data_IF_308633116102
#
_entry.id   IF_308633116102
#
_cell.length_a   1.000
_cell.length_b   1.000
_cell.length_c   1.000
_cell.angle_alpha   90.00
_cell.angle_beta   90.00
_cell.angle_gamma   90.00
#
_symmetry.space_group_name_H-M   'P 1'
#
loop_
_entity.id
_entity.type
_entity.pdbx_description
1 polymer ?
#
# COMPACT_ATOMS: atom_id res chain seq x y z
N UNK A 1 21.65 38.90 53.14
CA UNK A 1 21.91 38.14 51.86
C UNK A 1 21.62 36.15 52.52
N UNK A 2 20.33 36.32 51.25
CA UNK A 2 20.06 34.97 50.37
C UNK A 2 19.10 34.91 49.85
N UNK A 3 19.44 34.90 48.74
CA UNK A 3 18.36 34.25 47.94
C UNK A 3 17.54 33.05 48.36
N UNK A 4 16.29 33.25 48.07
CA UNK A 4 15.63 31.71 48.15
C UNK A 4 15.58 31.40 46.77
N UNK A 5 16.22 30.30 46.22
CA UNK A 5 16.04 29.52 44.95
C UNK A 5 14.74 29.00 44.70
N UNK A 6 14.29 29.63 43.67
CA UNK A 6 12.68 28.81 42.80
C UNK A 6 12.72 28.03 42.19
N UNK A 7 12.77 26.65 41.77
CA UNK A 7 12.81 25.48 41.66
C UNK A 7 11.83 25.94 39.71
N UNK A 8 13.17 25.54 39.00
CA UNK A 8 12.50 25.96 37.34
C UNK A 8 11.95 24.09 37.54
N UNK A 9 11.07 23.79 37.49
CA UNK A 9 10.41 22.31 36.82
C UNK A 9 10.71 22.68 35.75
N UNK A 10 11.25 21.92 34.96
CA UNK A 10 11.28 22.00 33.13
C UNK A 10 10.41 20.83 32.93
N UNK A 11 9.16 21.46 32.22
CA UNK A 11 8.53 20.33 31.14
C UNK A 11 8.84 19.41 30.56
N UNK A 12 9.49 18.74 30.91
CA UNK A 12 9.97 17.80 29.42
C UNK A 12 8.79 17.12 28.74
N UNK A 13 8.51 18.03 27.66
CA UNK A 13 7.67 17.56 26.63
C UNK A 13 8.29 16.88 25.35
N UNK A 14 7.80 15.21 25.66
CA UNK A 14 8.29 13.90 24.79
C UNK A 14 7.09 14.13 23.84
N UNK A 15 7.45 14.38 22.67
CA UNK A 15 6.87 14.97 21.64
C UNK A 15 7.16 12.95 21.06
N UNK A 16 6.32 12.08 21.17
CA UNK A 16 5.95 10.82 20.68
C UNK A 16 5.79 11.33 19.25
N UNK A 17 6.59 11.40 18.32
CA UNK A 17 6.13 11.43 16.69
C UNK A 17 5.99 10.13 16.38
N UNK A 18 4.80 9.30 16.82
CA UNK A 18 4.12 8.19 16.00
C UNK A 18 4.18 8.05 14.51
N UNK A 19 4.89 8.08 13.83
CA UNK A 19 4.70 7.99 12.55
C UNK A 19 4.16 7.16 11.99
N UNK A 20 3.08 7.14 11.90
CA UNK A 20 1.73 6.39 11.02
C UNK A 20 2.63 6.07 9.77
N UNK A 21 2.96 4.66 9.53
CA UNK A 21 3.20 4.50 8.76
C UNK A 21 2.02 4.25 7.46
N UNK A 22 1.65 5.02 6.34
CA UNK A 22 0.56 4.57 5.43
C UNK A 22 0.64 3.55 4.69
N UNK A 23 -0.08 2.41 5.06
CA UNK A 23 -0.41 1.37 4.12
C UNK A 23 -0.31 1.97 2.48
N UNK A 24 0.50 0.68 2.02
CA UNK A 24 0.73 1.21 0.27
C UNK A 24 -0.95 0.97 -0.43
N UNK A 25 -1.27 1.89 -1.24
CA UNK A 25 -2.26 1.96 -1.88
C UNK A 25 -1.91 1.76 -3.40
N UNK A 26 -2.51 0.90 -4.03
CA UNK A 26 -2.28 0.31 -5.85
C UNK A 26 -3.48 1.43 -6.48
N UNK A 27 -2.79 1.47 -7.44
CA UNK A 27 -1.41 0.57 -8.28
C UNK A 27 -0.41 1.51 -7.49
N UNK A 28 0.76 0.41 -7.59
CA UNK A 28 2.17 0.72 -7.66
C UNK A 28 3.05 0.47 -8.66
N UNK A 29 3.76 1.05 -8.83
CA UNK A 29 5.26 0.95 -9.65
C UNK A 29 6.48 0.16 -9.68
N UNK A 30 6.77 -0.70 -10.15
CA UNK A 30 7.34 -1.73 -10.18
C UNK A 30 8.51 -2.19 -11.64
N UNK A 31 9.51 -2.43 -11.16
CA UNK A 31 11.28 -2.66 -12.27
C UNK A 31 9.85 -2.92 -13.38
N UNK A 32 9.53 -4.00 -13.23
CA UNK A 32 8.92 -4.58 -14.39
C UNK A 32 7.72 -4.44 -14.97
N UNK A 33 7.20 -3.03 -14.67
CA UNK A 33 5.37 -2.66 -14.65
C UNK A 33 4.75 -2.16 -13.08
N UNK A 34 3.81 -2.37 -13.66
CA UNK A 34 2.57 -1.91 -12.61
C UNK A 34 1.62 -2.59 -11.74
N UNK A 35 2.43 -3.04 -10.12
CA UNK A 35 1.19 -3.89 -9.88
C UNK A 35 -0.34 -3.53 -9.44
N UNK A 36 -1.30 -3.50 -9.93
CA UNK A 36 -2.58 -2.99 -10.31
C UNK A 36 -3.42 -3.59 -9.16
N UNK A 37 -3.42 -4.64 -8.30
CA UNK A 37 -3.96 -5.20 -7.16
C UNK A 37 -3.30 -6.50 -6.66
N UNK A 38 -3.64 -6.00 -5.48
CA UNK A 38 -3.24 -7.46 -4.13
C UNK A 38 -4.42 -7.99 -3.64
N UNK A 39 -4.78 -9.46 -3.75
CA UNK A 39 -5.64 -9.99 -2.68
C UNK A 39 -5.24 -11.35 -1.77
N UNK A 40 -5.75 -10.95 -1.01
CA UNK A 40 -5.44 -11.66 0.29
C UNK A 40 -6.47 -13.18 0.18
N UNK A 41 -6.39 -14.40 -0.21
CA UNK A 41 -7.11 -15.47 -0.36
C UNK A 41 -7.02 -16.55 0.39
N UNK A 42 -8.09 -17.01 1.47
CA UNK A 42 -8.24 -18.18 2.25
C UNK A 42 -8.70 -19.55 1.70
N UNK A 43 -9.00 -18.77 -0.02
CA UNK A 43 -9.51 -19.99 -0.37
C UNK A 43 -8.25 -20.98 -1.18
N UNK A 44 -8.52 -21.66 -1.78
CA UNK A 44 -8.22 -22.77 -2.60
C UNK A 44 -7.96 -21.92 -4.00
N UNK A 45 -6.01 -22.10 -4.68
CA UNK A 45 -5.96 -21.31 -5.52
C UNK A 45 -5.52 -22.65 -6.66
N UNK A 46 -6.07 -22.18 -8.17
CA UNK A 46 -5.46 -23.16 -9.33
C UNK A 46 -4.48 -23.27 -9.58
N UNK A 47 -3.90 -24.84 -9.55
CA UNK A 47 -2.20 -24.61 -9.96
C UNK A 47 -2.06 -25.62 -10.50
N UNK A 48 -0.62 -25.84 -11.65
CA UNK A 48 -0.60 -27.25 -12.49
C UNK A 48 -0.19 -28.05 -11.62
N UNK A 49 -0.93 -29.07 -11.87
CA UNK A 49 -0.39 -30.41 -11.35
C UNK A 49 1.38 -30.92 -12.24
N UNK A 50 1.71 -30.13 -11.56
CA UNK A 50 3.63 -29.90 -11.81
C UNK A 50 4.31 -31.72 -12.36
N UNK A 51 3.75 -32.39 -10.99
CA UNK A 51 4.00 -34.04 -11.15
C UNK A 51 4.04 -34.68 -12.66
N UNK A 52 2.50 -34.54 -12.89
CA UNK A 52 1.56 -34.80 -14.07
C UNK A 52 1.90 -34.13 -15.40
N UNK A 53 2.70 -33.07 -15.10
CA UNK A 53 2.69 -31.82 -16.97
C UNK A 53 4.77 -32.52 -17.03
N UNK A 54 5.28 -32.74 -16.21
CA UNK A 54 6.65 -33.49 -16.22
C UNK A 54 6.66 -34.31 -16.70
N UNK A 55 6.29 -35.60 -16.20
CA UNK A 55 5.35 -36.94 -16.28
C UNK A 55 5.79 -37.03 -18.13
N UNK A 56 4.41 -36.11 -18.10
CA UNK A 56 4.17 -36.04 -19.60
C UNK A 56 4.86 -35.45 -20.90
N UNK A 57 5.79 -34.80 -20.33
CA UNK A 57 7.28 -34.34 -21.11
C UNK A 57 6.98 -32.67 -21.12
N UNK A 58 6.00 -32.35 -20.71
CA UNK A 58 5.26 -31.09 -20.69
C UNK A 58 6.49 -29.79 -19.81
N UNK A 59 7.66 -29.50 -20.49
CA UNK A 59 8.56 -28.32 -19.31
C UNK A 59 8.22 -27.11 -19.75
N UNK A 60 7.31 -26.71 -21.00
CA UNK A 60 7.05 -24.90 -20.75
C UNK A 60 5.53 -25.01 -20.63
N UNK A 61 5.41 -23.92 -20.41
CA UNK A 61 3.83 -23.24 -19.51
C UNK A 61 3.05 -23.07 -20.70
N UNK A 62 2.23 -23.94 -20.97
CA UNK A 62 1.07 -22.77 -22.53
C UNK A 62 0.50 -21.70 -21.63
N UNK A 63 -0.44 -21.37 -22.87
CA UNK A 63 -0.83 -19.93 -22.46
C UNK A 63 -2.51 -21.21 -21.99
N UNK A 64 -3.15 -21.71 -22.65
CA UNK A 64 -3.91 -22.14 -22.21
C UNK A 64 -3.49 -23.49 -21.66
N UNK A 65 -4.17 -23.48 -20.56
CA UNK A 65 -3.84 -24.95 -19.29
C UNK A 65 -5.11 -25.65 -19.39
N UNK A 66 -5.24 -27.11 -19.73
CA UNK A 66 -6.02 -28.39 -20.08
C UNK A 66 -6.74 -28.40 -18.83
N UNK A 67 -7.96 -29.21 -18.54
CA UNK A 67 -8.86 -29.07 -17.11
C UNK A 67 -8.22 -29.86 -16.55
N UNK A 68 -7.72 -30.74 -17.62
CA UNK A 68 -7.07 -32.12 -16.48
C UNK A 68 -5.85 -32.18 -15.74
N UNK A 69 -5.58 -30.93 -16.00
CA UNK A 69 -3.71 -30.96 -15.92
C UNK A 69 -4.36 -29.62 -14.96
N UNK A 70 -5.21 -28.88 -14.08
CA UNK A 70 -5.85 -27.88 -13.21
C UNK A 70 -5.80 -29.37 -11.61
N UNK A 71 -5.59 -28.68 -10.60
CA UNK A 71 -5.42 -28.81 -9.39
C UNK A 71 -5.67 -27.85 -8.43
N UNK A 72 -7.03 -28.13 -7.43
CA UNK A 72 -7.64 -27.09 -6.61
C UNK A 72 -6.21 -26.87 -5.55
N UNK A 73 -5.34 -25.94 -4.75
CA UNK A 73 -4.32 -26.58 -3.71
C UNK A 73 -4.68 -25.68 -2.74
N UNK A 74 -5.12 -25.70 -1.79
CA UNK A 74 -5.62 -24.87 -0.52
C UNK A 74 -4.18 -24.59 0.09
N UNK A 75 -4.18 -23.66 1.01
CA UNK A 75 -3.24 -22.92 1.25
C UNK A 75 -2.62 -23.67 2.43
N UNK A 76 -0.82 -23.80 2.52
CA UNK A 76 -0.38 -24.55 3.65
C UNK A 76 -1.51 -24.27 5.06
N UNK A 77 -1.03 -25.22 5.76
CA UNK A 77 -1.53 -24.78 7.12
C UNK A 77 -1.02 -23.77 7.80
N UNK A 78 -1.85 -23.15 8.73
CA UNK A 78 -1.45 -21.48 9.41
C UNK A 78 -0.90 -20.27 8.16
N UNK A 79 -1.01 -20.83 6.73
CA UNK A 79 -1.04 -19.97 5.54
C UNK A 79 -2.02 -19.65 5.26
N UNK A 80 -1.72 -18.06 4.64
CA UNK A 80 -3.02 -17.59 3.17
C UNK A 80 -2.07 -17.41 2.20
N UNK A 81 -2.91 -17.36 0.64
CA UNK A 81 -2.39 -17.41 -0.11
C UNK A 81 -2.40 -15.35 -0.35
N UNK A 82 -1.46 -14.95 -0.82
CA UNK A 82 -1.17 -13.54 -1.08
C UNK A 82 -1.07 -13.30 -2.71
N UNK A 83 -1.57 -12.69 -3.94
CA UNK A 83 -1.94 -12.57 -5.24
C UNK A 83 -1.86 -11.39 -5.30
N UNK A 84 -1.19 -11.46 -6.36
CA UNK A 84 -0.74 -9.67 -6.92
C UNK A 84 -0.90 -10.08 -8.54
N UNK A 85 -1.59 -8.51 -8.64
CA UNK A 85 -2.04 -8.46 -10.30
C UNK A 85 -1.08 -7.83 -10.60
N UNK A 86 0.05 -8.14 -12.08
CA UNK A 86 0.64 -7.10 -12.89
C UNK A 86 0.75 -6.70 -14.05
N UNK A 87 0.35 -5.27 -14.63
CA UNK A 87 0.44 -5.02 -15.97
C UNK A 87 1.69 -5.09 -15.86
N UNK A 88 2.95 -5.78 -16.79
CA UNK A 88 3.97 -6.01 -17.39
C UNK A 88 4.66 -4.92 -18.12
N UNK A 89 5.21 -4.17 -18.54
CA UNK A 89 5.54 -3.07 -19.87
C UNK A 89 5.95 -4.06 -20.97
N UNK A 90 5.96 -3.70 -22.28
CA UNK A 90 6.56 -4.05 -23.31
C UNK A 90 7.89 -4.46 -23.60
N UNK A 91 8.87 -3.85 -23.17
CA UNK A 91 9.83 -3.67 -23.00
C UNK A 91 11.01 -4.16 -21.60
N UNK A 92 9.94 -4.81 -21.30
CA UNK A 92 10.29 -5.67 -19.54
C UNK A 92 9.96 -6.76 -19.76
N UNK A 93 10.63 -7.19 -18.28
CA UNK A 93 9.90 -8.68 -17.80
C UNK A 93 9.69 -8.94 -16.62
N UNK A 94 9.26 -10.07 -16.40
CA UNK A 94 8.68 -10.24 -14.63
C UNK A 94 8.53 -11.63 -14.91
N UNK A 95 9.93 -12.06 -13.99
CA UNK A 95 9.98 -13.34 -13.51
C UNK A 95 9.63 -13.75 -12.46
N UNK A 96 9.26 -15.27 -11.89
CA UNK A 96 8.83 -15.67 -10.70
C UNK A 96 10.15 -15.84 -9.54
N UNK A 97 11.43 -15.48 -10.13
CA UNK A 97 12.16 -15.38 -9.55
C UNK A 97 12.37 -13.92 -9.00
N UNK A 98 12.59 -12.48 -9.64
CA UNK A 98 12.56 -10.85 -9.17
C UNK A 98 12.12 -10.73 -7.77
N UNK A 99 11.04 -11.35 -6.98
CA UNK A 99 10.62 -10.59 -5.81
C UNK A 99 10.27 -12.04 -4.81
N UNK A 100 10.39 -12.02 -3.66
CA UNK A 100 9.98 -12.53 -2.64
C UNK A 100 9.03 -11.90 -1.90
N UNK A 101 7.42 -12.65 -1.40
CA UNK A 101 6.68 -12.06 -0.28
C UNK A 101 7.95 -11.81 1.43
N UNK A 102 8.74 -10.77 2.28
CA UNK A 102 8.62 -10.60 3.45
C UNK A 102 7.73 -10.12 3.91
N UNK A 103 7.74 -11.35 5.07
CA UNK A 103 6.37 -10.85 6.24
C UNK A 103 7.20 -12.00 7.57
N UNK A 104 6.79 -11.19 8.27
CA UNK A 104 7.25 -11.40 10.17
C UNK A 104 8.88 -11.64 9.80
N UNK A 105 9.17 -10.75 9.18
CA UNK A 105 10.91 -11.19 9.16
C UNK A 105 11.47 -12.41 8.05
N UNK A 106 10.73 -13.24 7.64
CA UNK A 106 11.01 -14.38 6.40
C UNK A 106 10.71 -14.09 5.02
N UNK A 107 11.37 -14.45 4.43
CA UNK A 107 10.38 -14.56 2.67
C UNK A 107 10.23 -15.63 2.38
N UNK A 108 9.11 -15.43 1.76
CA UNK A 108 8.18 -16.20 1.06
C UNK A 108 8.59 -16.29 -0.50
N UNK A 109 9.06 -17.61 -1.32
CA UNK A 109 9.17 -17.35 -2.66
C UNK A 109 8.11 -17.33 -3.68
N UNK A 110 8.19 -16.96 -4.92
CA UNK A 110 7.23 -16.87 -5.76
C UNK A 110 6.68 -18.48 -5.99
N UNK A 111 5.40 -19.01 -5.67
CA UNK A 111 4.48 -20.36 -6.20
C UNK A 111 4.16 -20.53 -7.64
N UNK A 112 4.29 -19.31 -8.11
CA UNK A 112 3.97 -19.76 -9.38
C UNK A 112 3.56 -18.63 -10.04
N UNK A 113 3.84 -18.74 -11.66
CA UNK A 113 2.77 -17.29 -12.68
C UNK A 113 1.45 -18.00 -13.10
N UNK A 114 0.18 -16.92 -13.23
CA UNK A 114 -0.71 -16.91 -13.77
C UNK A 114 -0.90 -16.21 -14.51
N UNK A 115 -1.25 -16.65 -15.90
CA UNK A 115 -2.03 -15.27 -16.88
C UNK A 115 -3.25 -14.97 -16.29
N UNK A 116 -4.21 -13.72 -16.44
CA UNK A 116 -4.98 -12.87 -16.10
C UNK A 116 -6.10 -13.87 -16.65
N UNK A 117 -6.54 -14.55 -18.08
CA UNK A 117 -7.45 -15.18 -18.70
C UNK A 117 -7.75 -16.56 -18.30
N UNK A 118 -6.85 -17.50 -17.66
CA UNK A 118 -6.42 -18.37 -17.55
C UNK A 118 -6.82 -18.62 -15.60
N UNK A 119 -6.26 -18.07 -14.68
CA UNK A 119 -5.86 -17.74 -13.52
C UNK A 119 -5.50 -19.51 -12.83
N UNK A 120 -4.59 -19.81 -13.80
CA UNK A 120 -4.10 -21.23 -13.13
C UNK A 120 -2.30 -20.79 -13.01
N UNK A 121 -2.13 -21.11 -12.18
CA UNK A 121 -1.04 -20.93 -11.15
C UNK A 121 0.07 -22.14 -12.35
N UNK A 122 1.45 -21.44 -12.57
CA UNK A 122 1.86 -22.65 -13.62
C UNK A 122 3.62 -22.35 -12.89
N UNK A 123 4.10 -23.36 -12.32
CA UNK A 123 5.90 -23.38 -11.75
C UNK A 123 6.60 -23.22 -12.81
N UNK A 124 6.20 -23.75 -14.14
CA UNK A 124 6.97 -23.81 -15.16
C UNK A 124 6.93 -22.55 -16.11
N UNK A 125 5.93 -21.56 -15.82
CA UNK A 125 6.29 -20.40 -16.68
C UNK A 125 6.96 -19.12 -15.39
N UNK A 126 8.08 -19.83 -15.88
CA UNK A 126 9.49 -18.74 -15.07
C UNK A 126 9.60 -17.35 -15.48
N UNK A 127 8.85 -16.98 -16.47
CA UNK A 127 8.77 -15.50 -16.84
C UNK A 127 7.81 -15.35 -17.95
N UNK A 128 7.20 -13.84 -17.77
CA UNK A 128 6.25 -13.12 -18.70
C UNK A 128 7.41 -11.78 -19.47
N UNK A 129 7.43 -12.19 -20.64
CA UNK A 129 8.22 -11.18 -20.95
C UNK A 129 7.76 -10.28 -22.21
N UNK A 130 7.47 -9.13 -22.39
CA UNK A 130 6.52 -8.09 -22.88
C UNK A 130 5.25 -7.62 -22.31
N UNK A 131 4.56 -7.03 -23.46
CA UNK A 131 3.07 -6.52 -22.71
C UNK A 131 2.25 -7.65 -22.29
N UNK A 132 1.81 -7.72 -21.47
CA UNK A 132 1.04 -8.57 -20.29
C UNK A 132 0.41 -8.42 -18.87
N UNK A 133 -0.54 -8.84 -18.92
CA UNK A 133 -0.74 -8.99 -17.23
C UNK A 133 -1.02 -10.67 -16.57
N UNK A 134 -0.28 -10.31 -15.39
CA UNK A 134 0.14 -11.83 -15.07
C UNK A 134 0.11 -11.82 -13.70
N UNK A 135 -0.36 -12.97 -12.89
CA UNK A 135 -0.69 -12.87 -11.23
C UNK A 135 0.63 -13.53 -10.72
N UNK A 136 1.35 -12.99 -9.87
CA UNK A 136 2.07 -13.96 -9.31
C UNK A 136 1.42 -14.35 -7.34
N UNK A 137 1.64 -15.16 -7.11
CA UNK A 137 0.98 -16.52 -6.03
C UNK A 137 2.13 -16.44 -5.18
N UNK A 138 1.98 -16.23 -3.41
CA UNK A 138 2.78 -16.37 -2.91
C UNK A 138 2.04 -16.74 -1.57
N UNK A 139 2.52 -17.59 -0.64
CA UNK A 139 2.02 -18.19 0.93
C UNK A 139 2.57 -17.68 2.06
N UNK A 140 2.14 -16.76 2.70
CA UNK A 140 2.58 -16.11 4.18
C UNK A 140 1.90 -16.37 5.22
N UNK A 141 2.44 -16.31 6.22
CA UNK A 141 1.57 -16.82 7.73
C UNK A 141 0.06 -16.23 7.62
N UNK A 142 -0.86 -17.14 7.93
CA UNK A 142 -2.37 -16.44 8.32
C UNK A 142 -2.39 -15.21 9.56
N UNK A 143 -1.23 -15.22 10.73
CA UNK A 143 -1.20 -14.04 11.11
C UNK A 143 -0.42 -12.91 10.69
N UNK A 144 0.00 -12.90 9.34
CA UNK A 144 0.92 -11.72 8.99
C UNK A 144 -0.08 -10.72 9.09
N UNK A 145 0.39 -9.18 9.75
CA UNK A 145 -0.80 -7.93 9.36
C UNK A 145 -0.26 -7.30 8.50
N UNK A 146 1.13 -7.57 8.25
CA UNK A 146 1.86 -6.55 6.84
C UNK A 146 2.97 -7.33 6.09
N UNK A 147 3.44 -6.95 5.16
CA UNK A 147 4.60 -7.67 4.27
C UNK A 147 5.05 -6.42 3.34
N UNK A 148 6.03 -7.07 2.40
CA UNK A 148 6.67 -6.10 1.64
C UNK A 148 7.27 -7.16 0.71
N UNK A 149 6.75 -6.83 -0.18
CA UNK A 149 7.03 -7.28 -1.74
C UNK A 149 9.17 -6.65 -2.50
N UNK A 150 9.84 -7.79 -1.98
CA UNK A 150 11.29 -7.30 -1.79
C UNK A 150 11.50 -8.15 -2.61
N UNK A 151 12.98 -7.32 -3.53
CA UNK A 151 14.02 -8.00 -4.70
C UNK A 151 14.82 -9.25 -3.85
N UNK A 152 14.80 -10.33 -4.64
CA UNK A 152 15.42 -11.51 -4.09
C UNK A 152 16.89 -10.98 -4.89
N UNK A 153 17.36 -10.56 -5.67
CA UNK A 153 18.49 -9.73 -6.46
C UNK A 153 18.76 -8.51 -5.82
N UNK A 154 19.68 -8.50 -4.79
CA UNK A 154 19.96 -6.71 -4.06
C UNK A 154 20.64 -6.21 -4.84
N UNK A 155 21.61 -6.63 -5.87
CA UNK A 155 22.92 -5.88 -6.55
C UNK A 155 21.76 -5.34 -7.62
N UNK A 156 20.57 -6.24 -8.07
CA UNK A 156 19.83 -5.36 -9.18
C UNK A 156 18.64 -4.12 -8.86
N UNK A 157 18.02 -3.11 -9.97
CA UNK A 157 17.69 -1.77 -9.28
C UNK A 157 16.41 -2.35 -9.92
N UNK A 158 15.71 -3.60 -8.84
CA UNK A 158 14.65 -3.84 -8.33
C UNK A 158 13.64 -3.02 -7.48
N UNK A 159 12.76 -2.02 -7.39
CA UNK A 159 12.13 -1.53 -6.54
C UNK A 159 11.16 -2.46 -5.50
N UNK A 160 11.67 -2.45 -4.56
CA UNK A 160 10.76 -3.32 -3.23
C UNK A 160 9.65 -2.48 -3.18
N UNK A 161 8.38 -3.15 -2.56
CA UNK A 161 7.32 -2.70 -2.19
C UNK A 161 6.75 -2.62 -1.07
N UNK A 162 7.35 -1.82 0.19
CA UNK A 162 7.24 -1.83 1.54
C UNK A 162 5.62 -1.50 2.04
N UNK A 163 5.46 -1.74 3.34
CA UNK A 163 4.25 -1.47 3.85
C UNK A 163 2.93 -2.15 3.30
N UNK A 164 3.03 -3.42 2.93
CA UNK A 164 1.92 -3.61 2.24
C UNK A 164 0.73 -4.12 3.53
N UNK A 165 -0.17 -3.58 3.71
CA UNK A 165 -0.92 -3.98 4.93
C UNK A 165 -1.66 -5.49 3.84
N UNK A 166 -1.64 -6.31 4.90
CA UNK A 166 -2.52 -8.04 4.37
C UNK A 166 -3.79 -8.29 5.13
N UNK A 167 -3.36 -7.53 6.71
CA UNK A 167 -5.02 -7.57 7.59
C UNK A 167 -5.36 -5.93 7.81
N UNK A 168 -6.24 -5.38 7.37
CA UNK A 168 -6.77 -4.22 8.16
C UNK A 168 -6.61 -4.22 9.17
N UNK A 169 -5.68 -3.76 10.47
CA UNK A 169 -5.50 -3.54 11.69
C UNK A 169 -6.84 -2.35 12.06
N UNK A 170 -8.04 -3.21 12.01
CA UNK A 170 -8.80 -2.34 13.05
C UNK A 170 -8.29 -1.82 14.06
N UNK A 171 -8.56 -0.11 13.95
CA UNK A 171 -7.31 0.36 14.61
C UNK A 171 -8.12 0.11 16.50
N UNK A 172 -6.83 -1.02 17.39
CA UNK A 172 -7.49 -1.18 18.03
C UNK A 172 -8.19 0.25 19.36
N UNK A 173 -8.72 0.27 19.89
CA UNK A 173 -9.63 0.86 20.82
C UNK A 173 -8.36 1.67 21.86
N UNK A 174 -7.92 3.05 21.46
CA UNK A 174 -7.05 3.78 22.54
C UNK A 174 -7.39 3.46 23.39
N UNK A 175 -6.61 3.00 24.84
CA UNK A 175 -7.07 2.65 26.14
C UNK A 175 -7.98 4.38 27.01
N UNK A 176 -9.23 4.19 27.09
CA UNK A 176 -9.58 5.07 27.44
C UNK A 176 -9.46 5.22 28.51
N UNK A 177 -9.04 6.60 29.42
CA UNK A 177 -8.20 7.05 30.37
C UNK A 177 -8.87 6.83 31.19
N UNK A 178 -7.89 6.04 32.15
CA UNK A 178 -8.17 5.31 33.87
C UNK A 178 -8.93 6.88 34.54
N UNK A 179 -10.02 6.70 35.43
CA UNK A 179 -10.67 7.33 35.97
C UNK A 179 -9.42 6.99 37.61
N UNK A 180 -8.74 8.09 37.54
CA UNK A 180 -7.85 8.21 38.81
C UNK A 180 -8.38 8.28 40.14
N UNK A 181 -8.14 6.70 40.95
CA UNK A 181 -8.67 6.53 42.28
C UNK A 181 -9.38 7.44 42.93
N UNK A 182 -10.39 7.85 43.90
CA UNK A 182 -10.10 8.45 44.51
C UNK A 182 -9.22 8.50 45.61
N UNK A 183 -8.79 9.50 46.10
CA UNK A 183 -7.96 9.92 47.40
C UNK A 183 -8.83 9.93 48.15
N UNK A 184 -8.96 8.74 49.31
CA UNK A 184 -9.78 8.88 50.31
C UNK A 184 -8.90 10.18 51.43
N UNK A 185 -9.47 10.97 51.53
CA UNK A 185 -9.24 12.35 52.33
C UNK A 185 -9.91 12.28 53.50
N UNK A 186 -9.30 11.09 54.20
CA UNK A 186 -9.69 11.07 55.75
C UNK A 186 -9.65 12.43 56.75
N UNK A 187 -10.92 12.96 57.15
CA UNK A 187 -10.80 13.74 57.82
C UNK A 187 -9.95 13.86 59.07
N UNK A 188 -9.23 14.93 59.83
CA UNK A 188 -8.88 15.12 60.97
C UNK A 188 -9.30 16.57 61.43
N UNK A 189 -10.33 16.74 62.57
CA UNK A 189 -10.81 17.93 62.76
C UNK A 189 -9.47 18.58 64.33
N UNK A 190 -9.07 19.85 63.84
CA UNK A 190 -9.07 20.52 64.96
C UNK A 190 -9.78 21.95 65.10
N UNK A 191 -9.71 22.20 66.48
CA UNK A 191 -10.86 23.52 66.22
C UNK A 191 -10.04 24.48 66.97
N UNK A 192 -11.05 25.85 66.78
CA UNK A 192 -11.39 27.18 68.02
C UNK A 192 -10.32 27.78 67.43
N UNK A 193 -10.76 29.30 67.34
CA UNK A 193 -9.99 30.57 67.55
C UNK A 193 -10.61 31.54 66.60
N UNK A 194 -11.93 32.68 67.35
CA UNK A 194 -12.09 33.70 67.66
C UNK A 194 -11.23 35.21 66.74
N UNK A 195 -11.84 36.11 66.13
CA UNK A 195 -13.26 36.65 66.06
C UNK A 195 -13.24 37.36 64.88
N UNK A 196 -14.28 38.56 64.92
CA UNK A 196 -15.53 38.74 64.08
C UNK A 196 -15.14 40.27 63.08
N UNK A 197 -16.08 41.30 62.40
CA UNK A 197 -16.27 42.56 61.96
C UNK A 197 -15.47 42.40 60.74
N UNK A 198 -16.20 43.34 59.65
CA UNK A 198 -16.88 44.36 59.20
C UNK A 198 -17.32 44.27 57.57
N UNK A 199 -19.11 45.02 58.02
CA UNK A 199 -19.41 45.63 56.65
C UNK A 199 -18.65 46.25 55.90
N UNK A 200 -19.23 45.93 54.67
CA UNK A 200 -18.86 47.38 53.46
C UNK A 200 -20.18 47.08 52.30
N UNK A 201 -20.81 47.69 52.20
CA UNK A 201 -21.59 48.05 51.14
C UNK A 201 -21.29 48.40 49.53
N UNK A 202 -22.27 47.96 48.75
CA UNK A 202 -22.06 48.26 47.05
C UNK A 202 -22.75 50.28 47.03
N UNK A 203 -22.79 50.72 46.13
CA UNK A 203 -23.04 50.21 44.46
C UNK A 203 -22.80 50.77 43.57
N UNK A 204 -22.93 50.44 42.06
CA UNK A 204 -23.50 50.94 41.20
C UNK A 204 -22.48 51.94 40.34
N UNK A 205 -21.99 52.05 39.05
CA UNK A 205 -22.40 52.88 37.80
C UNK A 205 -22.23 52.33 36.58
N UNK A 206 -23.38 52.32 35.93
CA UNK A 206 -23.78 52.35 34.74
C UNK A 206 -22.64 52.51 33.62
N UNK A 207 -23.36 52.54 32.23
CA UNK A 207 -22.32 53.19 31.44
C UNK A 207 -22.17 52.89 29.53
N UNK A 208 -23.50 52.01 28.62
CA UNK A 208 -24.05 51.98 27.57
C UNK A 208 -22.87 52.23 26.50
N UNK A 209 -22.87 50.86 25.34
CA UNK A 209 -22.72 51.48 24.01
C UNK A 209 -23.68 52.55 23.73
N UNK A 210 -23.56 52.48 22.24
CA UNK A 210 -23.80 52.17 21.33
C UNK A 210 -23.08 51.78 19.67
N UNK A 211 -23.10 50.86 19.01
CA UNK A 211 -23.13 50.52 17.53
C UNK A 211 -23.37 51.96 16.25
N UNK A 212 -22.55 51.44 15.72
CA UNK A 212 -23.18 52.27 14.09
C UNK A 212 -22.47 51.57 13.06
N UNK A 213 -23.74 51.10 11.71
CA UNK A 213 -23.50 50.53 10.88
C UNK A 213 -22.88 51.14 9.54
N UNK A 214 -22.08 50.42 8.39
CA UNK A 214 -22.17 51.15 7.00
C UNK A 214 -21.70 50.00 6.13
N UNK A 215 -22.20 49.43 5.49
CA UNK A 215 -23.06 49.06 3.61
C UNK A 215 -21.68 49.06 3.07
N UNK A 216 -21.17 47.64 2.27
CA UNK A 216 -20.98 47.66 1.11
C UNK A 216 -21.81 48.30 0.09
N UNK A 217 -21.06 49.05 -1.36
CA UNK A 217 -21.49 47.87 -2.19
C UNK A 217 -20.71 47.20 -3.34
N UNK A 218 -21.07 45.88 -4.17
CA UNK A 218 -20.67 45.36 -4.90
C UNK A 218 -20.82 46.13 -6.53
N UNK A 219 -19.92 45.75 -7.42
CA UNK A 219 -20.15 45.93 -8.70
C UNK A 219 -18.85 45.23 -10.01
N UNK A 220 -19.53 43.93 -10.42
CA UNK A 220 -18.90 43.77 -11.96
C UNK A 220 -19.85 44.36 -12.44
N UNK A 221 -19.86 44.41 -14.17
CA UNK A 221 -19.46 43.27 -15.25
C UNK A 221 -18.25 43.97 -16.20
N UNK A 222 -17.73 43.39 -17.00
CA UNK A 222 -17.88 42.75 -18.48
C UNK A 222 -16.84 42.20 -19.25
N UNK A 223 -17.21 40.57 -19.64
CA UNK A 223 -17.09 40.13 -21.20
C UNK A 223 -15.37 40.08 -21.24
N UNK A 224 -14.96 39.10 -21.86
CA UNK A 224 -15.42 38.64 -23.09
C UNK A 224 -14.73 37.27 -23.23
N UNK A 225 -15.11 35.80 -23.37
CA UNK A 225 -14.93 34.49 -23.97
C UNK A 225 -15.17 34.83 -25.77
N UNK A 226 -14.96 33.51 -26.29
CA UNK A 226 -13.47 32.59 -26.67
C UNK A 226 -13.13 32.18 -28.04
N UNK A 227 -12.36 31.54 -28.08
CA UNK A 227 -12.31 30.81 -29.37
C UNK A 227 -11.78 31.31 -31.09
N UNK A 228 -11.21 30.84 -31.73
CA UNK A 228 -10.75 29.36 -31.90
C UNK A 228 -9.66 28.89 -32.74
N UNK A 229 -8.90 27.65 -32.69
CA UNK A 229 -8.01 26.71 -33.46
C UNK A 229 -8.45 26.41 -34.60
N UNK A 230 -7.65 26.34 -35.93
CA UNK A 230 -7.68 25.28 -36.51
C UNK A 230 -6.22 24.16 -36.87
N UNK A 231 -6.52 23.09 -36.83
CA UNK A 231 -5.91 21.92 -37.42
C UNK A 231 -4.63 22.42 -38.77
N UNK A 232 -3.89 21.22 -38.73
CA UNK A 232 -3.04 20.50 -39.34
C UNK A 232 -2.07 19.53 -39.26
N UNK A 233 -1.58 18.62 -39.24
CA UNK A 233 -1.89 17.44 -40.39
C UNK A 233 -1.00 15.86 -39.90
N UNK A 234 -1.44 14.97 -40.26
CA UNK A 234 -1.20 13.42 -39.56
C UNK A 234 0.10 12.98 -40.09
N UNK A 235 0.28 12.01 -39.40
CA UNK A 235 1.20 11.16 -39.52
C UNK A 235 1.76 10.48 -40.50
N UNK A 236 3.25 10.04 -40.54
CA UNK A 236 4.07 9.39 -41.96
C UNK A 236 3.42 7.98 -41.81
N UNK A 237 3.47 7.04 -42.36
CA UNK A 237 3.20 5.60 -42.51
C UNK A 237 4.51 5.23 -42.06
N UNK A 238 4.63 3.95 -41.58
CA UNK A 238 5.41 3.35 -41.57
C UNK A 238 6.31 2.29 -43.22
N UNK A 239 7.32 2.25 -43.12
CA UNK A 239 8.44 1.84 -43.98
C UNK A 239 7.99 0.42 -44.38
N UNK A 240 7.84 -0.16 -45.67
CA UNK A 240 7.30 -1.54 -46.33
C UNK A 240 8.92 -1.84 -45.59
N UNK A 241 8.38 -3.65 -45.08
CA UNK A 241 9.58 -4.79 -44.96
C UNK A 241 10.92 -5.09 -46.54
N UNK A 242 12.21 -4.80 -45.98
CA UNK A 242 13.04 -5.43 -47.29
C UNK A 242 12.86 -6.83 -47.64
N UNK A 243 12.43 -7.20 -48.67
CA UNK A 243 12.77 -8.73 -49.27
C UNK A 243 13.85 -9.55 -48.76
N UNK A 244 13.31 -10.83 -48.32
CA UNK A 244 14.66 -11.93 -47.73
C UNK A 244 15.13 -12.62 -48.57
N UNK A 245 16.34 -12.62 -48.59
CA UNK A 245 17.40 -13.71 -49.51
C UNK A 245 16.62 -15.28 -49.80
N UNK A 246 16.78 -15.66 -50.83
CA UNK A 246 16.58 -16.27 -51.29
C UNK A 246 17.12 -17.65 -50.78
N UNK A 247 16.83 -18.97 -50.64
CA UNK A 247 17.71 -20.07 -50.20
C UNK A 247 18.19 -20.05 -51.38
N UNK A 248 20.10 -20.19 -51.02
CA UNK A 248 21.20 -21.11 -51.66
C UNK A 248 20.94 -22.79 -52.03
N UNK A 249 20.36 -23.42 -52.81
CA UNK A 249 20.63 -24.48 -53.63
C UNK A 249 21.63 -25.54 -52.64
N UNK A 250 21.12 -26.51 -51.97
CA UNK A 250 22.17 -27.73 -51.90
C UNK A 250 22.91 -28.27 -52.82
N UNK A 251 24.39 -28.08 -52.63
CA UNK A 251 25.01 -28.97 -53.27
C UNK A 251 26.58 -29.20 -52.04
N UNK A 252 26.22 -30.16 -51.69
CA UNK A 252 27.23 -31.77 -51.19
C UNK A 252 26.59 -32.98 -51.40
N UNK A 253 26.34 -33.51 -52.74
CA UNK A 253 26.73 -35.05 -52.76
C UNK A 253 28.01 -35.06 -52.45
N UNK A 254 28.54 -36.23 -51.81
CA UNK A 254 29.72 -36.89 -51.88
C UNK A 254 30.40 -37.14 -50.87
#
# INVERSE_FOLDING_TARGET
>A
MKRIAWGCFGLLLLTALTAASAAVAFPVKIHAGTIEKMERLETPLAFVKLGEALAAGDTSAPEIVPAWLREDRPAPEGQVYVVFTVAVLSDRSLSRFDYALAADGQQYPCLGLALEQTNVFDERRIEQRGAGVVKLAFACPATASDASLVSRYPDLPLSAVNDIVLIEKIPEPEPEPTPAAPVAEGAAPVADGAAPVADGAAPVADGAAPVADGAAPVAAPVEAAPTPAPAAAPAPAPAAPKPAPKPADDIFTF
#
